data_IF_358318196855
#
_entry.id   IF_358318196855
#
_cell.length_a   1.000
_cell.length_b   1.000
_cell.length_c   1.000
_cell.angle_alpha   90.00
_cell.angle_beta   90.00
_cell.angle_gamma   90.00
#
_symmetry.space_group_name_H-M   'P 1'
#
loop_
_entity.id
_entity.type
_entity.pdbx_description
1 polymer ?
#
# COMPACT_ATOMS: atom_id res chain seq x y z
N UNK A 1 37.19 29.68 43.70
CA UNK A 1 36.78 28.58 41.95
C UNK A 1 35.20 29.43 41.67
N UNK A 2 35.24 29.87 40.66
CA UNK A 2 33.81 30.44 40.20
C UNK A 2 33.24 29.76 38.75
N UNK A 3 32.13 29.43 39.36
CA UNK A 3 31.44 28.27 38.28
C UNK A 3 30.96 28.91 36.94
N UNK A 4 31.22 29.27 36.07
CA UNK A 4 30.86 29.19 35.09
C UNK A 4 29.52 28.55 33.94
N UNK A 5 28.05 28.93 34.15
CA UNK A 5 27.23 28.61 33.63
C UNK A 5 26.92 28.70 31.68
N UNK A 6 27.14 28.13 31.08
CA UNK A 6 26.85 28.15 29.70
C UNK A 6 25.63 27.90 29.52
N UNK A 7 24.87 28.88 28.93
CA UNK A 7 23.60 28.59 28.68
C UNK A 7 23.17 28.99 26.82
N UNK A 8 23.05 27.57 26.19
CA UNK A 8 22.95 27.77 24.68
C UNK A 8 21.57 28.02 24.54
N UNK A 9 21.38 29.34 24.05
CA UNK A 9 20.16 29.28 23.40
C UNK A 9 20.32 29.04 22.01
N UNK A 10 19.29 28.34 21.32
CA UNK A 10 19.31 27.35 20.21
C UNK A 10 17.84 28.22 19.24
N UNK A 11 17.77 28.73 18.46
CA UNK A 11 16.80 29.67 18.03
C UNK A 11 16.72 28.34 16.60
N UNK A 12 15.04 27.84 17.01
CA UNK A 12 15.32 26.78 15.76
C UNK A 12 14.02 27.88 14.66
N UNK A 13 14.90 28.01 13.53
CA UNK A 13 13.79 28.34 12.40
C UNK A 13 13.23 27.76 11.55
N UNK A 14 12.04 27.54 12.00
CA UNK A 14 11.28 25.93 11.74
C UNK A 14 10.59 26.34 9.92
N UNK A 15 10.63 27.03 9.71
CA UNK A 15 10.31 27.48 7.95
C UNK A 15 11.26 27.59 7.06
N UNK A 16 12.14 27.58 7.46
CA UNK A 16 13.69 26.98 6.64
C UNK A 16 13.57 25.57 5.83
N UNK A 17 13.72 24.94 6.68
CA UNK A 17 13.10 23.51 6.89
C UNK A 17 11.68 22.56 6.24
N UNK A 18 11.07 23.53 6.05
CA UNK A 18 9.90 23.22 5.17
C UNK A 18 9.91 23.68 3.80
N UNK A 19 10.55 24.85 3.32
CA UNK A 19 10.82 25.02 2.20
C UNK A 19 11.89 24.08 1.04
N UNK A 20 12.48 23.41 2.01
CA UNK A 20 13.50 22.62 1.33
C UNK A 20 13.25 21.47 0.96
N UNK A 21 12.14 20.78 1.78
CA UNK A 21 11.04 19.56 1.68
C UNK A 21 10.19 19.67 0.83
N UNK A 22 9.50 20.68 0.15
CA UNK A 22 8.68 21.13 -0.77
C UNK A 22 9.02 21.38 -2.13
N UNK A 23 10.59 21.08 -2.60
CA UNK A 23 11.18 20.81 -4.01
C UNK A 23 11.59 19.58 -4.41
N UNK A 24 10.89 18.95 -4.53
CA UNK A 24 11.50 16.93 -5.12
C UNK A 24 11.86 17.56 -6.48
N UNK A 25 13.31 17.83 -6.62
CA UNK A 25 13.86 17.93 -7.86
C UNK A 25 13.38 17.03 -9.26
N UNK A 26 12.55 17.17 -9.46
CA UNK A 26 12.14 16.50 -10.46
C UNK A 26 13.00 16.33 -11.97
N UNK A 27 14.34 15.39 -11.61
CA UNK A 27 14.65 15.46 -13.04
C UNK A 27 13.92 14.54 -13.62
N UNK A 28 13.02 14.80 -14.93
CA UNK A 28 12.17 14.40 -15.94
C UNK A 28 13.54 14.35 -16.99
N UNK A 29 14.09 12.84 -16.96
CA UNK A 29 14.76 12.32 -18.07
C UNK A 29 14.33 11.92 -19.33
N UNK A 30 13.89 12.72 -20.09
CA UNK A 30 13.63 12.97 -21.35
C UNK A 30 14.20 11.70 -21.91
N UNK A 31 13.71 10.74 -22.76
CA UNK A 31 14.57 10.00 -23.84
C UNK A 31 14.11 10.52 -24.92
N UNK A 32 14.41 12.05 -25.89
CA UNK A 32 14.76 12.16 -26.28
C UNK A 32 14.47 11.12 -28.15
N UNK A 33 16.23 10.89 -27.72
CA UNK A 33 16.19 9.57 -28.85
C UNK A 33 14.70 8.63 -29.33
N UNK A 34 13.96 7.88 -28.48
CA UNK A 34 12.93 7.54 -28.37
C UNK A 34 11.77 8.27 -29.05
N UNK A 35 11.59 9.07 -28.42
CA UNK A 35 10.50 10.31 -28.84
C UNK A 35 10.27 11.12 -30.40
N UNK A 36 11.89 11.48 -30.58
CA UNK A 36 11.89 11.46 -31.96
C UNK A 36 11.43 10.41 -33.24
N UNK A 37 12.44 9.26 -32.54
CA UNK A 37 12.44 8.15 -33.30
C UNK A 37 10.40 7.79 -33.46
N UNK A 38 10.23 8.05 -32.44
CA UNK A 38 8.42 7.63 -32.70
C UNK A 38 7.82 8.51 -33.63
N UNK A 39 8.24 10.52 -33.72
CA UNK A 39 7.72 11.00 -34.53
C UNK A 39 7.67 10.63 -35.95
N UNK A 40 8.86 10.29 -36.33
CA UNK A 40 9.37 9.64 -37.55
C UNK A 40 8.98 8.56 -38.50
N UNK A 41 9.11 7.62 -37.19
CA UNK A 41 7.77 6.25 -37.93
C UNK A 41 6.36 6.60 -37.92
N UNK A 42 6.01 7.71 -36.98
CA UNK A 42 4.24 8.26 -37.39
C UNK A 42 4.22 9.28 -38.49
N UNK A 43 5.28 9.79 -38.96
CA UNK A 43 5.17 10.71 -40.24
C UNK A 43 5.35 9.43 -41.21
N UNK A 44 6.22 8.81 -41.22
CA UNK A 44 6.18 7.48 -42.59
C UNK A 44 5.11 7.18 -42.36
N UNK A 45 4.25 6.18 -41.40
CA UNK A 45 3.42 5.51 -41.26
C UNK A 45 2.05 6.42 -41.88
N UNK A 46 2.13 7.76 -41.56
CA UNK A 46 1.15 8.75 -41.89
C UNK A 46 1.26 8.77 -43.83
N UNK A 47 2.41 9.22 -44.15
CA UNK A 47 3.11 9.26 -45.62
C UNK A 47 2.46 7.79 -46.24
N UNK A 48 2.73 6.70 -45.74
CA UNK A 48 2.31 5.65 -46.33
C UNK A 48 0.78 5.43 -46.30
N UNK A 49 -0.03 5.80 -45.28
CA UNK A 49 -1.56 6.00 -45.48
C UNK A 49 -2.02 6.66 -46.21
N UNK A 50 -1.27 7.88 -46.65
CA UNK A 50 -1.75 9.09 -47.96
C UNK A 50 -1.12 7.70 -49.31
N UNK A 51 -0.15 7.39 -49.13
CA UNK A 51 0.41 7.17 -50.16
C UNK A 51 -0.36 5.61 -51.07
N UNK A 52 -1.10 4.81 -49.92
CA UNK A 52 -1.70 3.56 -50.00
C UNK A 52 -3.45 3.99 -50.09
N UNK A 53 -3.76 4.99 -49.47
CA UNK A 53 -5.21 5.09 -49.98
C UNK A 53 -5.06 6.78 -51.25
N UNK A 54 -4.50 7.18 -51.39
CA UNK A 54 -4.12 8.11 -52.98
C UNK A 54 -4.93 6.79 -53.72
N UNK A 55 -4.32 5.96 -53.99
CA UNK A 55 -4.89 4.77 -55.00
C UNK A 55 -6.30 4.18 -54.53
N UNK A 56 -7.33 4.26 -55.76
CA UNK A 56 -8.88 3.36 -55.60
C UNK A 56 -9.77 3.21 -54.29
N UNK A 57 -10.81 4.22 -53.91
CA UNK A 57 -11.68 3.20 -53.33
C UNK A 57 -12.75 2.14 -54.15
N UNK A 58 -12.28 1.03 -53.33
CA UNK A 58 -13.38 0.21 -53.71
C UNK A 58 -14.73 -0.37 -52.50
N UNK A 59 -15.17 -0.22 -52.76
CA UNK A 59 -16.29 -0.08 -51.62
C UNK A 59 -16.51 -1.88 -51.54
N UNK A 60 -17.43 -1.62 -50.34
CA UNK A 60 -18.76 -2.85 -49.91
C UNK A 60 -18.18 -3.92 -49.41
N UNK A 61 -18.61 -4.18 -47.75
CA UNK A 61 -19.17 -4.85 -46.94
C UNK A 61 -20.40 -5.40 -47.54
N UNK A 62 -21.70 -6.11 -46.97
CA UNK A 62 -22.17 -7.03 -46.00
C UNK A 62 -22.56 -8.36 -46.17
N UNK A 63 -22.60 -9.18 -44.83
CA UNK A 63 -24.17 -9.93 -44.10
C UNK A 63 -23.66 -11.29 -45.08
N UNK A 64 -24.36 -12.41 -44.35
CA UNK A 64 -24.96 -12.66 -43.26
C UNK A 64 -25.40 -14.21 -43.32
N UNK A 65 -26.13 -15.10 -42.01
CA UNK A 65 -26.89 -16.22 -41.85
C UNK A 65 -27.09 -16.49 -40.76
N UNK A 66 -27.79 -16.23 -39.41
CA UNK A 66 -28.89 -16.67 -39.22
C UNK A 66 -28.65 -18.69 -38.91
N UNK A 67 -29.40 -19.08 -37.84
CA UNK A 67 -30.66 -19.12 -37.16
C UNK A 67 -30.15 -19.68 -35.64
N UNK A 68 -31.17 -18.79 -34.72
CA UNK A 68 -32.48 -19.60 -33.69
C UNK A 68 -33.14 -21.18 -34.32
N UNK A 69 -33.05 -21.51 -32.99
CA UNK A 69 -33.90 -22.10 -32.80
C UNK A 69 -34.10 -22.88 -30.91
N UNK A 70 -35.09 -22.02 -30.78
CA UNK A 70 -35.67 -22.84 -28.87
C UNK A 70 -36.70 -23.38 -29.15
N UNK A 71 -36.94 -23.95 -28.40
CA UNK A 71 -38.08 -25.31 -27.99
C UNK A 71 -37.60 -26.02 -26.31
N UNK A 72 -38.03 -25.52 -25.52
CA UNK A 72 -39.45 -25.62 -24.79
C UNK A 72 -39.28 -27.31 -24.63
N UNK A 73 -39.36 -27.94 -23.29
CA UNK A 73 -40.34 -27.23 -21.63
C UNK A 73 -40.45 -28.70 -21.04
N UNK A 74 -40.33 -28.45 -19.55
CA UNK A 74 -41.50 -28.80 -18.60
C UNK A 74 -41.00 -29.12 -17.68
N UNK A 75 -42.46 -28.83 -16.72
CA UNK A 75 -41.46 -27.89 -15.34
C UNK A 75 -42.23 -29.30 -13.72
N UNK A 76 -41.33 -29.47 -13.31
CA UNK A 76 -41.76 -29.34 -11.49
C UNK A 76 -43.02 -30.60 -11.08
N UNK A 77 -43.15 -31.11 -9.82
CA UNK A 77 -42.56 -30.62 -8.69
C UNK A 77 -42.12 -32.10 -7.70
N UNK A 78 -41.05 -32.16 -6.91
CA UNK A 78 -41.13 -32.47 -5.13
C UNK A 78 -41.18 -34.01 -4.72
N UNK A 79 -40.95 -34.84 -3.84
CA UNK A 79 -40.36 -34.42 -2.87
C UNK A 79 -39.17 -34.70 -1.35
N UNK A 80 -38.31 -33.97 -0.93
CA UNK A 80 -37.84 -34.17 0.62
C UNK A 80 -37.14 -35.90 0.60
N UNK A 81 -36.52 -35.67 0.83
CA UNK A 81 -35.22 -36.40 1.90
C UNK A 81 -33.90 -35.17 1.96
N UNK A 82 -34.06 -34.33 3.39
CA UNK A 82 -33.46 -35.06 4.34
C UNK A 82 -32.31 -35.39 5.06
N UNK A 83 -31.27 -34.49 5.08
CA UNK A 83 -29.97 -34.83 5.88
C UNK A 83 -29.51 -33.71 6.11
N UNK A 84 -29.72 -33.28 7.62
CA UNK A 84 -29.30 -31.70 8.31
C UNK A 84 -29.68 -32.72 9.60
N UNK A 85 -29.07 -32.86 11.09
CA UNK A 85 -27.84 -32.24 11.51
C UNK A 85 -26.99 -33.50 12.17
N UNK A 86 -26.57 -34.16 12.21
CA UNK A 86 -25.37 -34.75 13.44
C UNK A 86 -24.79 -34.15 14.52
N UNK A 87 -24.66 -34.13 15.71
CA UNK A 87 -24.94 -33.87 16.83
C UNK A 87 -23.05 -33.74 17.41
N UNK A 88 -22.34 -33.02 18.27
CA UNK A 88 -21.72 -33.47 19.34
C UNK A 88 -21.76 -31.37 19.36
N UNK A 89 -22.29 -30.53 20.49
CA UNK A 89 -22.25 -31.14 21.82
C UNK A 89 -23.21 -30.88 23.26
N UNK A 90 -23.72 -31.16 23.74
CA UNK A 90 -24.42 -30.92 25.00
C UNK A 90 -23.41 -30.07 26.07
N UNK A 91 -24.56 -29.48 26.89
CA UNK A 91 -25.39 -28.90 27.46
C UNK A 91 -25.30 -28.18 28.56
N UNK A 92 -26.57 -27.16 28.84
CA UNK A 92 -25.84 -26.32 30.14
C UNK A 92 -26.36 -26.25 31.23
N UNK A 93 -25.51 -25.74 32.24
CA UNK A 93 -25.55 -25.70 33.90
C UNK A 93 -24.89 -24.23 34.28
N UNK A 94 -25.00 -23.73 35.30
CA UNK A 94 -25.79 -22.56 35.88
C UNK A 94 -25.05 -21.53 36.88
N UNK A 95 -25.31 -20.61 36.31
CA UNK A 95 -25.26 -19.26 37.75
C UNK A 95 -24.93 -19.81 38.78
N UNK A 96 -24.05 -19.42 39.90
CA UNK A 96 -24.01 -18.10 41.29
C UNK A 96 -22.68 -17.29 41.09
N UNK A 97 -22.81 -16.24 41.43
CA UNK A 97 -22.86 -15.34 42.07
C UNK A 97 -21.41 -15.09 42.45
N UNK A 98 -21.17 -13.82 42.42
CA UNK A 98 -21.00 -12.46 42.92
C UNK A 98 -20.05 -11.51 42.43
N UNK A 99 -21.23 -10.04 43.10
CA UNK A 99 -21.23 -8.65 43.22
C UNK A 99 -20.27 -7.78 42.34
N UNK A 100 -20.63 -7.12 41.47
CA UNK A 100 -20.70 -5.72 41.40
C UNK A 100 -19.64 -4.41 41.79
N UNK A 101 -19.16 -3.81 40.92
CA UNK A 101 -18.47 -2.94 40.59
C UNK A 101 -18.80 -2.04 41.62
N UNK A 102 -18.00 -1.00 42.01
CA UNK A 102 -17.60 0.21 41.55
C UNK A 102 -16.29 0.78 41.90
N UNK A 103 -15.31 0.92 40.75
CA UNK A 103 -15.19 2.66 40.29
C UNK A 103 -13.83 3.03 41.04
N UNK A 104 -12.75 3.23 39.70
CA UNK A 104 -11.82 4.57 39.96
C UNK A 104 -10.24 3.94 40.86
N UNK A 105 -9.13 4.29 39.65
CA UNK A 105 -7.92 4.70 40.17
C UNK A 105 -7.23 3.33 40.10
N UNK A 106 -6.65 3.01 38.98
CA UNK A 106 -5.35 2.69 39.19
C UNK A 106 -4.56 3.17 37.65
N UNK A 107 -4.65 4.59 37.61
CA UNK A 107 -3.64 5.22 36.45
C UNK A 107 -2.01 4.72 37.38
N UNK A 108 -0.60 4.64 36.77
CA UNK A 108 0.13 4.17 37.59
C UNK A 108 0.32 2.92 37.51
N UNK A 109 0.99 2.38 36.87
CA UNK A 109 2.03 1.20 36.67
C UNK A 109 2.16 -0.08 35.43
N UNK A 110 2.35 0.93 34.43
CA UNK A 110 2.83 -0.08 33.50
C UNK A 110 3.16 1.01 31.90
N UNK A 111 3.44 1.77 32.23
CA UNK A 111 4.44 3.01 31.51
C UNK A 111 6.57 2.56 31.69
N UNK A 112 6.55 1.39 31.60
CA UNK A 112 7.90 1.36 32.24
C UNK A 112 8.11 -0.15 31.83
N UNK A 113 7.74 -0.33 30.19
CA UNK A 113 8.97 -1.56 29.41
C UNK A 113 8.20 -1.18 27.90
N UNK A 114 8.42 -0.23 27.00
CA UNK A 114 8.55 0.20 25.36
C UNK A 114 9.78 0.65 25.34
N UNK A 115 10.58 -0.33 25.75
CA UNK A 115 12.03 0.09 24.88
C UNK A 115 12.19 0.55 23.95
N UNK A 116 12.36 2.07 23.70
CA UNK A 116 12.31 2.42 22.19
C UNK A 116 13.60 2.02 20.94
N UNK A 117 12.96 1.32 20.54
CA UNK A 117 13.95 0.65 19.31
C UNK A 117 13.43 1.56 18.14
N UNK A 118 14.40 1.77 18.12
CA UNK A 118 14.73 3.26 16.62
C UNK A 118 13.97 2.52 15.61
N UNK A 119 13.02 2.45 14.99
CA UNK A 119 12.53 2.17 14.21
C UNK A 119 12.68 2.92 12.91
N UNK A 120 12.79 2.70 11.54
CA UNK A 120 12.53 3.50 10.07
C UNK A 120 11.27 3.92 10.53
N UNK A 121 11.32 4.76 11.24
CA UNK A 121 9.85 5.43 11.27
C UNK A 121 9.49 6.38 9.99
N UNK A 122 8.25 5.89 9.15
CA UNK A 122 7.40 6.69 8.03
C UNK A 122 7.52 8.51 8.12
N UNK A 123 7.86 9.22 7.57
CA UNK A 123 7.19 10.33 7.86
C UNK A 123 5.51 10.08 7.67
N UNK A 124 5.57 11.36 8.66
CA UNK A 124 3.84 11.27 8.42
C UNK A 124 3.38 12.04 8.09
N UNK A 125 2.20 12.34 7.30
CA UNK A 125 1.28 13.29 6.88
C UNK A 125 -0.03 13.78 7.11
N UNK A 126 -0.68 12.74 7.17
CA UNK A 126 -2.15 13.23 7.74
C UNK A 126 -2.19 12.21 9.31
N UNK A 127 -2.89 13.25 10.21
CA UNK A 127 -2.93 13.42 11.33
C UNK A 127 -3.74 11.67 11.91
N UNK A 128 -4.78 11.09 10.97
CA UNK A 128 -5.16 10.02 11.10
C UNK A 128 -4.02 8.99 10.57
N UNK A 129 -3.11 8.81 10.35
CA UNK A 129 -2.02 7.97 10.14
C UNK A 129 -1.15 7.97 12.16
N UNK A 130 -1.32 7.00 12.43
CA UNK A 130 -1.12 6.41 13.66
C UNK A 130 0.47 6.24 13.99
N UNK A 131 0.76 5.16 13.00
CA UNK A 131 2.01 4.50 12.97
C UNK A 131 2.04 4.09 11.40
N UNK A 132 3.59 3.89 11.08
CA UNK A 132 3.44 3.45 9.73
C UNK A 132 5.34 3.61 9.59
N UNK A 133 5.80 1.53 9.03
CA UNK A 133 7.26 1.34 9.09
C UNK A 133 7.07 0.53 8.00
N UNK A 134 8.38 0.28 8.06
CA UNK A 134 8.97 -1.03 6.70
C UNK A 134 9.67 -1.77 8.21
N UNK A 135 8.96 -2.88 7.76
CA UNK A 135 9.10 -3.54 9.11
C UNK A 135 9.89 -5.30 8.72
N UNK A 136 10.07 -6.34 9.36
CA UNK A 136 10.41 -7.75 9.00
C UNK A 136 8.69 -8.29 9.28
N UNK A 137 8.76 -9.97 8.69
CA UNK A 137 7.45 -10.13 8.85
C UNK A 137 6.47 -10.09 10.41
N UNK A 138 5.13 -9.54 9.82
CA UNK A 138 4.06 -9.28 10.88
C UNK A 138 4.18 -10.69 12.24
N UNK A 139 4.00 -10.09 13.00
CA UNK A 139 3.63 -11.36 14.28
C UNK A 139 2.35 -10.50 14.52
N UNK A 140 1.00 -11.57 14.53
CA UNK A 140 -0.05 -11.57 15.11
C UNK A 140 -1.14 -10.07 14.93
N UNK A 141 -1.21 -9.75 13.34
CA UNK A 141 -1.26 -8.81 13.07
C UNK A 141 -0.56 -7.29 13.26
N UNK A 142 0.95 -7.21 13.88
CA UNK A 142 1.63 -6.56 14.55
C UNK A 142 3.14 -6.21 13.84
N UNK A 143 3.22 -4.89 13.39
CA UNK A 143 4.20 -4.78 12.61
C UNK A 143 5.47 -6.01 13.45
N UNK A 144 6.35 -6.38 12.70
CA UNK A 144 7.68 -6.91 13.04
C UNK A 144 8.75 -6.59 13.58
N UNK A 145 9.88 -6.72 13.50
CA UNK A 145 11.37 -6.78 13.98
C UNK A 145 11.66 -5.25 13.34
N UNK A 146 12.35 -4.78 13.65
CA UNK A 146 12.75 -2.88 12.64
C UNK A 146 13.74 -3.93 11.86
N UNK A 147 13.64 -2.79 10.70
CA UNK A 147 14.52 -3.45 9.58
C UNK A 147 16.43 -2.50 9.63
N UNK A 148 17.04 -2.88 10.10
CA UNK A 148 18.23 -2.56 9.55
C UNK A 148 18.37 -1.46 8.01
N UNK A 149 18.59 -0.39 8.24
CA UNK A 149 19.14 0.19 6.99
C UNK A 149 20.42 0.58 6.95
N UNK A 150 21.01 0.85 5.59
CA UNK A 150 20.16 0.12 4.14
C UNK A 150 19.98 -1.16 4.56
N UNK A 151 19.07 -1.99 3.73
CA UNK A 151 18.79 -3.25 3.26
C UNK A 151 20.01 -3.63 2.23
N UNK A 152 20.58 -4.72 3.29
CA UNK A 152 21.89 -6.14 2.49
C UNK A 152 20.57 -6.84 1.96
N UNK A 153 21.52 -7.08 0.52
CA UNK A 153 20.38 -8.44 0.34
C UNK A 153 21.76 -9.22 -0.45
N UNK A 154 22.04 -10.61 0.07
CA UNK A 154 23.08 -11.18 -0.42
C UNK A 154 22.70 -11.64 -2.09
N UNK A 155 23.95 -11.85 -2.74
CA UNK A 155 23.95 -12.53 -3.87
C UNK A 155 23.37 -13.87 -4.25
N UNK A 156 22.06 -14.47 -4.52
CA UNK A 156 21.35 -15.16 -4.25
C UNK A 156 20.10 -15.66 -3.36
N UNK A 157 20.24 -14.40 -1.97
CA UNK A 157 18.61 -14.74 -1.32
C UNK A 157 17.78 -13.55 -1.89
N UNK A 158 16.69 -14.05 -0.98
CA UNK A 158 15.47 -13.30 -0.72
C UNK A 158 14.96 -12.62 0.27
N UNK A 159 14.96 -11.40 0.24
CA UNK A 159 14.46 -11.20 1.60
C UNK A 159 12.93 -10.32 1.50
N UNK A 160 12.27 -10.68 2.23
CA UNK A 160 10.42 -10.18 2.19
C UNK A 160 10.24 -8.85 3.30
N UNK A 161 9.98 -7.78 2.90
CA UNK A 161 9.88 -6.48 3.75
C UNK A 161 8.41 -6.49 3.85
N UNK A 162 7.76 -5.58 4.67
CA UNK A 162 6.73 -5.79 5.19
C UNK A 162 6.31 -3.95 5.92
N UNK A 163 5.65 -3.62 4.66
CA UNK A 163 4.87 -1.91 5.18
C UNK A 163 3.93 -2.08 5.62
N UNK A 164 4.01 -1.68 7.19
CA UNK A 164 2.70 -1.56 7.93
C UNK A 164 2.78 0.09 8.09
N UNK A 165 0.88 0.25 8.38
CA UNK A 165 0.27 1.49 8.67
C UNK A 165 -1.24 1.01 10.08
N UNK A 166 -1.10 2.24 10.61
CA UNK A 166 -2.31 2.06 11.24
C UNK A 166 -3.16 3.23 11.08
N UNK A 167 -4.00 3.31 11.29
CA UNK A 167 -5.15 4.20 10.63
C UNK A 167 -6.29 4.58 11.83
N UNK A 168 -6.60 5.58 11.71
CA UNK A 168 -7.68 5.78 12.21
C UNK A 168 -8.87 6.93 11.52
N UNK A 169 -10.45 6.44 11.76
CA UNK A 169 -10.96 7.78 11.40
C UNK A 169 -11.62 7.30 10.11
N UNK A 170 -11.26 6.22 8.99
CA UNK A 170 -11.14 6.39 7.90
C UNK A 170 -12.04 4.97 7.38
N UNK A 171 -12.90 4.59 7.77
CA UNK A 171 -13.74 3.66 7.63
C UNK A 171 -14.48 4.06 6.38
N UNK A 172 -14.51 3.09 5.73
CA UNK A 172 -15.13 2.82 4.28
C UNK A 172 -14.43 3.66 3.06
N UNK A 173 -13.29 4.36 3.77
CA UNK A 173 -12.35 4.50 2.42
C UNK A 173 -11.45 3.29 1.90
N UNK A 174 -11.32 3.91 0.56
CA UNK A 174 -9.95 3.01 -0.36
C UNK A 174 -8.68 3.77 -0.36
N UNK A 175 -7.91 3.00 0.23
CA UNK A 175 -6.07 3.79 0.38
C UNK A 175 -5.24 2.68 -0.28
N UNK A 176 -4.15 2.75 -0.51
CA UNK A 176 -3.26 2.08 -1.16
C UNK A 176 -1.86 2.15 -0.74
N UNK A 177 -1.17 1.15 -0.56
CA UNK A 177 0.63 1.24 -0.23
C UNK A 177 1.05 1.01 -1.76
N UNK A 178 1.44 2.09 -2.14
CA UNK A 178 2.53 1.74 -3.38
C UNK A 178 3.75 2.28 -3.41
N UNK A 179 4.59 1.33 -3.42
CA UNK A 179 5.98 0.91 -3.72
C UNK A 179 6.39 1.12 -5.26
N UNK A 180 7.82 1.80 -4.94
CA UNK A 180 8.88 3.14 -6.16
C UNK A 180 9.68 2.40 -6.07
N UNK A 181 10.33 2.14 -7.25
CA UNK A 181 12.30 1.21 -7.23
C UNK A 181 12.54 2.85 -8.44
N UNK A 182 13.47 3.69 -8.19
CA UNK A 182 14.21 4.74 -8.29
C UNK A 182 12.97 5.25 -9.05
N UNK A 183 11.91 5.93 -8.22
CA UNK A 183 10.85 6.70 -8.32
C UNK A 183 9.86 6.25 -9.74
N UNK A 184 9.77 4.83 -9.79
CA UNK A 184 9.22 4.46 -10.64
C UNK A 184 7.92 3.34 -10.32
N UNK A 185 6.99 3.79 -10.14
CA UNK A 185 5.88 2.70 -9.41
C UNK A 185 5.67 0.91 -9.78
N UNK A 186 6.58 -0.07 -8.86
CA UNK A 186 7.17 -1.15 -9.43
C UNK A 186 5.31 -1.51 -8.42
N UNK A 187 4.61 -1.77 -7.24
CA UNK A 187 3.85 -2.34 -6.87
C UNK A 187 2.55 -1.18 -5.90
N UNK A 188 1.55 -1.75 -6.05
CA UNK A 188 0.40 -0.63 -5.97
C UNK A 188 -0.83 -1.93 -4.96
N UNK A 189 -1.04 -2.06 -3.63
CA UNK A 189 -1.88 -2.93 -3.07
C UNK A 189 -2.55 -2.19 -2.69
N UNK A 190 -4.52 -2.34 -3.14
CA UNK A 190 -5.44 -2.00 -2.35
C UNK A 190 -6.17 -2.19 -0.97
N UNK A 191 -6.32 -1.37 -0.24
CA UNK A 191 -7.28 -1.72 0.92
C UNK A 191 -8.58 -0.85 1.11
N UNK A 192 -9.40 -1.65 1.28
CA UNK A 192 -10.75 -1.18 1.51
C UNK A 192 -11.47 -0.97 3.13
N UNK A 193 -11.18 -0.04 4.08
CA UNK A 193 -10.72 0.06 5.28
C UNK A 193 -12.60 -0.11 5.83
N UNK A 194 -12.40 -1.41 7.05
CA UNK A 194 -13.29 -1.65 7.30
C UNK A 194 -13.77 -1.47 8.98
N UNK A 195 -12.82 -0.80 10.04
CA UNK A 195 -12.63 -0.35 10.95
C UNK A 195 -12.19 0.97 11.44
N UNK A 196 -12.73 1.76 12.05
CA UNK A 196 -12.11 3.00 12.85
C UNK A 196 -10.46 3.05 13.22
N UNK A 197 -9.92 1.49 13.45
CA UNK A 197 -8.76 1.20 13.71
C UNK A 197 -8.38 0.75 12.91
N UNK A 198 -7.27 0.68 11.77
CA UNK A 198 -7.58 -0.32 10.48
C UNK A 198 -5.87 -0.60 10.83
N UNK A 199 -5.38 -1.70 10.40
CA UNK A 199 -3.88 -2.13 9.94
C UNK A 199 -4.17 -2.59 9.19
N UNK A 200 -2.81 -2.06 8.08
CA UNK A 200 -2.54 -2.24 6.90
C UNK A 200 -1.03 -2.78 6.33
N UNK A 201 -1.05 -4.04 6.07
CA UNK A 201 0.26 -4.47 5.59
C UNK A 201 -0.20 -5.22 4.33
N UNK A 202 1.17 -4.76 3.62
CA UNK A 202 1.47 -5.06 1.98
C UNK A 202 2.94 -5.82 2.22
N UNK A 203 3.47 -6.14 1.16
CA UNK A 203 5.02 -7.24 1.20
C UNK A 203 5.62 -6.77 0.12
N UNK A 204 6.84 -6.41 -0.17
CA UNK A 204 7.51 -6.78 -1.25
C UNK A 204 8.79 -7.69 -1.13
N UNK A 205 9.32 -8.84 -2.20
CA UNK A 205 10.22 -9.31 -2.09
C UNK A 205 11.13 -8.99 -2.81
N UNK A 206 12.27 -8.73 -2.10
CA UNK A 206 13.56 -7.92 -3.05
C UNK A 206 14.44 -9.29 -3.13
N UNK A 207 15.38 -8.97 -4.26
CA UNK A 207 16.30 -10.13 -4.61
C UNK A 207 17.44 -8.79 -4.88
N UNK A 208 18.36 -9.77 -5.42
CA UNK A 208 20.02 -8.68 -5.79
C UNK A 208 19.37 -7.92 -6.80
N UNK A 209 18.63 -8.04 -7.74
CA UNK A 209 17.75 -7.10 -9.25
C UNK A 209 17.17 -6.40 -8.41
N UNK A 210 17.30 -5.98 -7.06
CA UNK A 210 15.98 -4.94 -6.26
C UNK A 210 16.81 -4.24 -6.29
N UNK A 211 18.33 -3.87 -6.29
CA UNK A 211 19.53 -2.60 -5.42
C UNK A 211 18.73 -1.59 -6.04
N UNK A 212 18.80 -0.40 -5.85
CA UNK A 212 18.42 0.91 -6.05
C UNK A 212 17.70 1.85 -4.53
N UNK A 213 17.22 2.92 -5.02
CA UNK A 213 16.30 3.76 -3.98
C UNK A 213 14.72 3.17 -4.08
N UNK A 214 14.37 3.38 -2.48
CA UNK A 214 13.10 2.76 -2.40
C UNK A 214 12.07 3.58 -1.96
N UNK A 215 11.26 4.06 -2.30
CA UNK A 215 10.35 4.65 -1.40
C UNK A 215 8.70 3.76 -1.49
N UNK A 216 7.93 3.53 -0.12
CA UNK A 216 6.85 3.02 -0.11
C UNK A 216 6.15 4.38 0.41
N UNK A 217 4.47 4.70 -0.47
CA UNK A 217 3.89 5.76 0.40
C UNK A 217 2.73 4.99 0.72
N UNK A 218 1.85 5.56 2.04
CA UNK A 218 0.59 5.13 1.99
C UNK A 218 -0.68 6.44 1.35
N UNK A 219 -1.42 6.05 0.29
CA UNK A 219 -2.00 7.35 -0.53
C UNK A 219 -3.72 7.17 -0.09
N UNK A 220 -4.58 8.20 -0.55
CA UNK A 220 -5.95 8.01 -0.33
C UNK A 220 -5.83 7.79 -1.96
N UNK A 221 -7.37 7.74 -2.03
CA UNK A 221 -8.49 7.44 -3.41
C UNK A 221 -7.77 8.71 -4.45
N UNK A 222 -7.72 10.02 -4.13
CA UNK A 222 -7.56 10.95 -4.45
C UNK A 222 -5.57 11.19 -4.94
N UNK A 223 -5.44 10.61 -4.71
CA UNK A 223 -3.99 10.61 -4.58
C UNK A 223 -2.42 11.19 -3.60
N UNK A 224 -3.26 11.25 -2.61
CA UNK A 224 -3.05 12.37 -1.47
C UNK A 224 -1.99 11.44 -0.61
N UNK A 225 -0.48 11.33 -0.67
CA UNK A 225 0.47 11.04 0.53
C UNK A 225 -0.17 11.30 1.61
N UNK A 226 -0.31 10.12 2.89
CA UNK A 226 -0.56 10.11 4.01
C UNK A 226 0.64 9.79 4.69
N UNK A 227 1.42 8.82 4.26
CA UNK A 227 2.79 8.78 5.29
C UNK A 227 3.77 7.97 4.12
N UNK A 228 5.40 8.28 4.21
CA UNK A 228 5.91 8.03 3.28
C UNK A 228 7.57 7.07 4.08
N UNK A 229 7.70 6.46 3.41
CA UNK A 229 9.34 5.29 4.09
C UNK A 229 9.87 5.40 2.68
N UNK A 230 11.23 6.54 2.53
CA UNK A 230 12.37 5.55 1.99
C UNK A 230 13.48 5.24 2.78
N UNK A 231 14.31 4.15 1.49
CA UNK A 231 15.45 3.23 2.26
C UNK A 231 16.20 3.47 0.87
N UNK A 232 17.25 2.44 0.88
CA UNK A 232 17.87 2.18 -0.02
C UNK A 232 18.24 0.55 0.25
N UNK A 233 18.33 0.48 -1.12
CA UNK A 233 18.25 -1.21 -0.96
C UNK A 233 19.95 -1.80 -1.49
N UNK A 234 20.88 -2.49 -0.91
CA UNK A 234 22.05 -3.07 -1.56
C UNK A 234 22.36 -4.19 -1.53
N UNK A 235 23.78 -4.70 -1.96
CA UNK A 235 24.42 -5.75 -1.82
C UNK A 235 25.14 -5.78 -0.55
#
# INVERSE_FOLDING_TARGET
>A
MADNKVVIKINYDKDRHRKALIDPKMVTVWHTRRILGALIVLLVLVYAIYGLFSGENTNQQPAQSSEILKSSSTVTPQPAEAIKPEMIQAAPQPLKDTKQTPVVNQLEAASEKVAEAKRPAAIIFDKRVIRASINTAPKSEEPGDAVKLPVHIEHNKSLELFYFSQIKNMRSNVLFHRWYKDGQLVHKKQFTVKSNNAKLISSKNFTANDVGEWQVTLVNNKGDSLSEVNYSVRK
#
